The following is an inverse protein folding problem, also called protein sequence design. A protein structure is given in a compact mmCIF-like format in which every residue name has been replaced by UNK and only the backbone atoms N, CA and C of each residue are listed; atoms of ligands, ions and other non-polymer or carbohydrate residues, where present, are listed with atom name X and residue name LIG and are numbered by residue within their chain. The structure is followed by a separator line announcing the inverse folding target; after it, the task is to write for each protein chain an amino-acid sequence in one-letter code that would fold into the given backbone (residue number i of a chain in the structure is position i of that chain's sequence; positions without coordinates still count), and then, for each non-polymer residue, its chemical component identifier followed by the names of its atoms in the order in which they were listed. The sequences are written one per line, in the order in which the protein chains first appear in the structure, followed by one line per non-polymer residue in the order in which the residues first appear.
data_IF_716078419140
#
_entry.id   IF_716078419140
#
_cell.length_a   1.000
_cell.length_b   1.000
_cell.length_c   1.000
_cell.angle_alpha   90.00
_cell.angle_beta   90.00
_cell.angle_gamma   90.00
#
_symmetry.space_group_name_H-M   'P 1'
#
loop_
_entity.id
_entity.type
_entity.pdbx_description
1 polymer ?
#
# COMPACT_ATOMS: atom_id res chain seq x y z
N UNK A 1 -3.11 6.98 -16.63
CA UNK A 1 -3.90 7.22 -15.07
C UNK A 1 -3.89 5.46 -14.36
N UNK A 2 -3.37 5.79 -12.86
CA UNK A 2 -3.22 4.25 -12.14
C UNK A 2 -5.18 3.67 -11.62
N UNK A 3 -5.22 2.98 -12.02
CA UNK A 3 -5.98 2.44 -11.54
C UNK A 3 -6.37 1.05 -10.82
N UNK A 4 -7.19 0.84 -9.71
CA UNK A 4 -7.33 -0.65 -9.17
C UNK A 4 -8.09 -0.14 -7.52
N UNK A 5 -8.20 -1.56 -6.90
CA UNK A 5 -8.66 -1.13 -5.40
C UNK A 5 -7.96 -0.73 -4.32
N UNK A 6 -8.16 -0.77 -2.99
CA UNK A 6 -6.99 -0.49 -2.50
C UNK A 6 -6.09 -1.09 -2.09
N UNK A 7 -4.64 -0.35 -1.66
CA UNK A 7 -3.52 -1.36 -1.54
C UNK A 7 -3.13 -1.91 -3.15
N UNK A 8 -3.73 -1.53 -3.76
CA UNK A 8 -3.03 -2.38 -5.05
C UNK A 8 -1.90 -2.48 -5.16
N UNK A 9 -0.89 -1.20 -5.00
CA UNK A 9 0.37 -0.84 -5.27
C UNK A 9 0.47 0.54 -5.98
N UNK A 10 -0.62 1.52 -6.44
CA UNK A 10 -1.07 2.05 -7.32
C UNK A 10 0.26 3.46 -6.57
N UNK A 11 0.08 3.71 -5.45
CA UNK A 11 1.11 4.78 -5.23
C UNK A 11 2.81 4.43 -4.95
N UNK A 12 2.74 2.84 -5.11
CA UNK A 12 3.87 2.67 -4.90
C UNK A 12 4.61 2.62 -6.21
N UNK A 13 3.82 2.29 -7.60
CA UNK A 13 4.41 2.15 -8.21
C UNK A 13 4.63 4.02 -8.74
N UNK A 14 3.68 4.57 -8.35
CA UNK A 14 3.88 6.13 -8.42
C UNK A 14 5.10 6.91 -8.23
N UNK A 15 5.51 6.07 -6.58
CA UNK A 15 7.30 6.22 -6.07
C UNK A 15 8.22 5.88 -7.56
N UNK A 16 7.64 4.59 -7.65
CA UNK A 16 8.67 4.36 -8.98
C UNK A 16 8.69 5.18 -10.09
N UNK A 17 8.10 5.58 -10.65
CA UNK A 17 7.95 6.85 -11.48
C UNK A 17 9.06 7.99 -11.20
N UNK A 18 8.85 8.63 -9.50
CA UNK A 18 9.23 9.03 -9.33
C UNK A 18 10.80 8.76 -9.27
N UNK A 19 11.06 7.70 -8.79
CA UNK A 19 12.20 6.99 -8.41
C UNK A 19 13.45 7.31 -10.24
N UNK A 20 12.53 6.88 -10.95
CA UNK A 20 13.03 6.28 -12.38
C UNK A 20 13.33 8.00 -12.75
N UNK A 21 12.39 9.01 -13.27
CA UNK A 21 11.63 10.23 -14.09
C UNK A 21 12.22 11.00 -12.85
N UNK A 22 12.38 11.19 -11.55
CA UNK A 22 12.50 12.39 -10.64
C UNK A 22 13.21 12.12 -9.26
N UNK A 23 14.40 11.54 -9.76
CA UNK A 23 15.10 11.32 -8.57
C UNK A 23 15.69 12.07 -7.65
N UNK A 24 16.24 12.89 -8.09
CA UNK A 24 16.36 14.40 -7.13
C UNK A 24 15.16 15.07 -6.33
N UNK A 25 14.16 14.99 -6.94
CA UNK A 25 12.90 15.67 -6.08
C UNK A 25 12.88 14.79 -4.83
N UNK A 26 13.04 13.11 -5.39
CA UNK A 26 12.92 12.61 -3.89
C UNK A 26 13.62 12.60 -2.90
N UNK A 27 14.85 12.64 -3.10
CA UNK A 27 15.86 12.64 -2.07
C UNK A 27 15.79 14.19 -0.87
N UNK A 28 15.23 15.09 -1.85
CA UNK A 28 14.65 16.31 -0.74
C UNK A 28 13.22 16.01 -0.12
N UNK A 29 12.62 15.33 -0.75
CA UNK A 29 11.75 14.85 -0.18
C UNK A 29 11.74 14.31 1.24
N UNK A 30 12.98 13.02 1.07
CA UNK A 30 13.14 12.28 2.15
C UNK A 30 12.68 12.41 3.64
N UNK A 31 13.56 13.66 4.04
CA UNK A 31 12.72 14.10 5.01
C UNK A 31 11.76 13.94 6.09
N UNK A 32 10.39 14.80 4.44
CA UNK A 32 9.20 14.98 4.81
C UNK A 32 8.26 13.34 5.00
N UNK A 33 8.77 12.34 4.56
CA UNK A 33 8.49 10.59 5.00
C UNK A 33 8.97 10.04 6.37
N UNK A 34 9.75 10.87 6.83
CA UNK A 34 9.84 10.21 8.33
C UNK A 34 8.59 10.35 9.29
N UNK A 35 7.92 11.22 9.52
CA UNK A 35 6.67 11.37 10.58
C UNK A 35 5.69 10.13 9.75
N UNK A 36 5.54 10.17 8.43
CA UNK A 36 4.77 8.72 7.98
C UNK A 36 5.53 7.48 8.27
N UNK A 37 6.47 7.45 8.04
CA UNK A 37 6.80 6.16 8.74
C UNK A 37 6.98 5.73 10.44
N UNK A 38 7.15 7.10 10.66
CA UNK A 38 6.60 6.82 12.36
C UNK A 38 5.17 6.46 12.77
N UNK A 39 4.75 7.09 11.90
CA UNK A 39 2.94 6.93 12.06
C UNK A 39 3.01 5.29 12.16
N UNK A 40 3.13 4.80 10.64
CA UNK A 40 3.21 3.13 10.25
C UNK A 40 3.68 1.93 11.55
N UNK A 41 4.97 3.02 11.99
CA UNK A 41 5.21 2.15 13.12
C UNK A 41 4.15 1.90 14.20
N UNK A 42 3.92 3.34 14.79
CA UNK A 42 2.88 3.15 15.94
C UNK A 42 1.53 2.73 15.49
N UNK A 43 1.61 2.71 14.98
CA UNK A 43 -0.24 2.60 14.72
C UNK A 43 -0.19 0.64 14.12
N UNK A 44 0.79 -0.10 13.90
CA UNK A 44 1.67 -1.26 13.92
C UNK A 44 1.30 -2.11 15.06
N UNK A 45 2.44 -1.33 16.68
CA UNK A 45 2.61 -1.69 17.70
C UNK A 45 1.41 -1.24 18.20
N UNK A 46 0.42 -0.14 17.95
CA UNK A 46 -1.22 -0.16 18.82
C UNK A 46 -1.76 -1.73 18.67
N UNK A 47 -1.78 -1.88 16.93
CA UNK A 47 -2.41 -2.79 16.84
C UNK A 47 -2.38 -4.13 17.51
N UNK A 48 -1.21 -4.78 17.91
CA UNK A 48 -0.30 -5.53 18.22
C UNK A 48 -0.98 -5.84 19.80
N UNK A 49 -0.75 -4.29 20.66
CA UNK A 49 -1.08 -4.17 21.78
C UNK A 49 -2.87 -4.55 22.34
N UNK A 50 -3.82 -3.42 21.32
CA UNK A 50 -5.39 -4.01 21.72
C UNK A 50 -5.56 -5.56 21.44
N UNK A 51 -4.95 -5.96 20.21
CA UNK A 51 -5.14 -7.55 19.81
C UNK A 51 -5.07 -8.50 21.05
N UNK A 52 -3.67 -8.29 21.61
CA UNK A 52 -3.25 -9.21 22.73
C UNK A 52 -4.05 -9.05 23.84
N UNK A 53 -4.63 -7.36 24.61
CA UNK A 53 -5.77 -7.64 25.89
C UNK A 53 -6.67 -7.71 25.37
N UNK A 54 -7.67 -8.02 23.98
CA UNK A 54 -8.48 -8.54 23.42
C UNK A 54 -8.68 -10.40 23.43
N UNK A 55 -7.39 -10.51 23.03
CA UNK A 55 -7.31 -12.24 23.23
C UNK A 55 -6.65 -12.51 24.38
N UNK A 56 -6.19 -11.99 25.58
CA UNK A 56 -5.94 -12.70 26.88
C UNK A 56 -6.94 -12.14 27.64
N UNK A 57 -7.81 -11.15 27.33
CA UNK A 57 -9.39 -11.41 28.08
C UNK A 57 -10.31 -12.16 27.55
N UNK A 58 -10.55 -12.93 26.30
CA UNK A 58 -11.40 -14.05 25.89
C UNK A 58 -10.91 -14.86 25.32
N UNK A 59 -9.56 -15.22 25.71
CA UNK A 59 -9.13 -16.97 25.36
C UNK A 59 -9.66 -17.96 25.78
N UNK A 60 -10.48 -18.02 27.21
CA UNK A 60 -10.95 -19.09 27.83
C UNK A 60 -12.65 -18.56 27.64
N UNK A 61 -13.24 -18.21 26.77
CA UNK A 61 -14.61 -18.07 26.57
C UNK A 61 -14.70 -18.18 24.38
N UNK A 62 -13.93 -17.88 23.62
CA UNK A 62 -14.05 -18.74 22.85
C UNK A 62 -13.85 -19.67 22.23
N UNK A 63 -14.93 -20.39 22.27
CA UNK A 63 -15.60 -21.86 22.03
C UNK A 63 -15.65 -22.38 20.13
N UNK A 64 -15.01 -21.49 19.48
CA UNK A 64 -14.90 -21.65 18.28
C UNK A 64 -13.29 -22.08 18.13
N UNK A 65 -13.43 -23.19 16.90
CA UNK A 65 -12.27 -24.26 16.46
C UNK A 65 -11.01 -22.99 15.97
N UNK A 66 -11.31 -22.67 16.02
CA UNK A 66 -10.12 -21.29 15.71
C UNK A 66 -9.54 -20.47 16.76
N UNK A 67 -10.52 -20.75 17.81
CA UNK A 67 -10.15 -19.84 18.90
C UNK A 67 -9.08 -21.32 19.80
N UNK A 68 -10.27 -22.31 20.04
CA UNK A 68 -9.15 -23.29 20.40
C UNK A 68 -7.85 -23.46 20.11
N UNK A 69 -7.53 -23.30 18.56
CA UNK A 69 -6.14 -23.94 18.29
C UNK A 69 -5.60 -23.00 18.26
N UNK A 70 -5.95 -21.37 18.97
CA UNK A 70 -4.76 -20.63 19.30
C UNK A 70 -4.54 -20.31 20.78
N UNK A 71 -5.97 -21.04 21.70
CA UNK A 71 -5.59 -20.86 23.31
C UNK A 71 -4.37 -22.49 23.58
N UNK A 72 -4.44 -23.46 22.64
CA UNK A 72 -4.02 -24.71 22.64
C UNK A 72 -2.26 -24.40 22.13
N UNK A 73 -2.01 -23.20 20.87
CA UNK A 73 -1.15 -22.83 20.70
C UNK A 73 -0.45 -21.92 21.85
N UNK A 74 -1.07 -21.20 22.57
CA UNK A 74 -0.72 -20.50 23.32
C UNK A 74 -0.06 -20.48 24.73
N UNK A 75 -0.73 -21.93 25.34
CA UNK A 75 -0.84 -23.23 26.61
C UNK A 75 0.30 -23.12 27.11
N UNK A 76 1.16 -23.18 26.12
CA UNK A 76 3.03 -23.89 26.27
C UNK A 76 3.61 -23.25 26.84
N UNK A 77 3.24 -20.79 26.96
CA UNK A 77 3.70 -20.38 27.53
C UNK A 77 3.14 -19.11 28.43
N UNK A 78 2.56 -20.46 29.12
CA UNK A 78 1.81 -19.85 30.41
C UNK A 78 1.08 -18.53 31.08
N UNK A 79 1.51 -17.88 31.80
CA UNK A 79 0.92 -16.89 32.04
C UNK A 79 1.54 -15.67 31.43
N UNK A 80 1.14 -14.77 30.52
CA UNK A 80 1.33 -13.58 30.04
C UNK A 80 1.19 -12.08 30.47
N UNK A 81 0.31 -12.49 31.69
CA UNK A 81 -0.20 -11.10 31.12
C UNK A 81 0.31 -10.04 32.47
N UNK A 82 1.49 -10.41 33.29
CA UNK A 82 2.37 -9.78 33.79
C UNK A 82 3.88 -9.56 32.95
N UNK A 83 4.27 -9.94 31.84
CA UNK A 83 4.69 -9.47 31.06
C UNK A 83 4.28 -8.63 30.01
N UNK A 84 3.26 -8.82 29.25
CA UNK A 84 2.30 -7.36 28.61
C UNK A 84 1.90 -6.41 29.33
N UNK A 85 1.60 -6.51 30.73
CA UNK A 85 1.07 -5.61 31.22
C UNK A 85 2.23 -4.71 31.16
N UNK A 86 3.39 -5.05 31.72
CA UNK A 86 4.91 -4.12 31.43
C UNK A 86 5.14 -3.53 30.08
N UNK A 87 5.12 -4.64 28.73
CA UNK A 87 5.58 -3.78 28.09
C UNK A 87 4.77 -2.72 27.51
N UNK A 88 3.43 -2.89 27.73
CA UNK A 88 2.36 -1.84 27.38
C UNK A 88 2.86 -0.47 28.13
N UNK A 89 2.91 -0.73 29.68
CA UNK A 89 3.36 0.58 30.42
C UNK A 89 4.19 1.25 29.93
N UNK A 90 5.13 0.53 29.26
CA UNK A 90 6.50 0.98 28.42
C UNK A 90 5.83 1.63 27.32
N UNK A 91 5.24 0.74 26.30
CA UNK A 91 4.62 1.16 25.05
C UNK A 91 3.71 2.30 25.04
N UNK A 92 2.95 2.53 25.81
CA UNK A 92 1.80 3.46 26.15
C UNK A 92 2.16 4.63 25.86
N UNK A 93 3.54 5.63 25.98
CA UNK A 93 3.62 6.24 25.46
C UNK A 93 4.10 7.06 24.09
N UNK A 94 4.49 5.84 23.51
CA UNK A 94 5.06 5.88 21.84
C UNK A 94 3.39 5.74 21.40
N UNK A 95 2.90 4.83 21.51
CA UNK A 95 1.52 4.45 20.96
C UNK A 95 0.18 6.20 21.19
N UNK A 96 0.33 6.52 22.02
CA UNK A 96 -0.01 7.55 22.73
C UNK A 96 0.04 9.16 21.70
N UNK A 97 1.13 8.95 20.90
CA UNK A 97 1.52 9.91 19.45
C UNK A 97 0.68 9.85 18.37
N UNK A 98 0.09 8.36 18.07
CA UNK A 98 -0.33 7.82 16.91
C UNK A 98 -1.27 9.13 16.85
N UNK A 99 -2.01 8.99 17.11
CA UNK A 99 -2.94 10.19 17.26
C UNK A 99 -3.23 11.72 17.06
N UNK A 100 -2.13 11.75 17.57
CA UNK A 100 -1.22 13.20 17.46
C UNK A 100 -0.47 13.30 16.22
N UNK A 101 -0.16 12.27 15.81
CA UNK A 101 0.75 12.17 14.27
C UNK A 101 0.11 11.77 13.03
N UNK A 102 -1.12 11.14 13.31
CA UNK A 102 -2.15 11.11 12.01
C UNK A 102 -2.86 12.46 11.88
N UNK A 103 -3.51 12.75 13.18
CA UNK A 103 -3.81 14.49 13.02
C UNK A 103 -3.07 15.39 12.42
N UNK A 104 -1.75 15.86 12.38
CA UNK A 104 -0.98 16.57 12.03
C UNK A 104 -0.69 15.94 10.27
N UNK A 105 -0.17 14.94 10.53
CA UNK A 105 0.00 14.85 9.07
C UNK A 105 -1.54 14.53 7.88
N UNK A 106 -2.79 14.47 8.20
CA UNK A 106 -3.83 14.87 7.72
C UNK A 106 -4.37 16.33 7.75
N UNK A 107 -3.63 17.54 8.02
CA UNK A 107 -4.14 18.19 8.36
C UNK A 107 -5.28 18.91 8.75
N UNK A 108 -5.80 17.78 9.43
CA UNK A 108 -7.10 18.04 10.47
C UNK A 108 -8.18 16.95 9.47
N UNK A 109 -7.97 16.91 9.22
CA UNK A 109 -9.05 16.43 8.36
C UNK A 109 -9.56 15.06 8.71
N UNK A 110 -10.54 14.43 9.66
CA UNK A 110 -10.94 13.12 10.43
C UNK A 110 -11.56 12.86 9.24
N UNK A 111 -11.36 11.14 8.78
CA UNK A 111 -12.60 10.58 7.88
C UNK A 111 -12.94 10.11 8.82
N UNK A 112 -14.62 9.99 8.79
CA UNK A 112 -15.79 9.48 9.66
C UNK A 112 -15.76 8.29 9.05
N UNK A 113 -15.68 6.84 9.88
CA UNK A 113 -15.95 5.68 9.50
C UNK A 113 -15.40 4.43 9.17
N UNK A 114 -14.20 4.38 9.64
CA UNK A 114 -13.28 3.17 9.59
C UNK A 114 -12.42 3.38 10.60
N UNK A 115 -11.57 2.29 10.34
CA UNK A 115 -10.55 2.69 11.43
C UNK A 115 -9.28 3.52 11.35
N UNK A 116 -8.75 3.72 12.67
CA UNK A 116 -7.91 5.09 12.38
C UNK A 116 -7.14 4.97 10.94
N UNK A 117 -6.65 5.71 10.45
CA UNK A 117 -5.85 5.63 9.07
C UNK A 117 -5.79 7.36 8.56
N UNK A 118 -4.16 7.28 8.27
CA UNK A 118 -3.75 8.80 7.87
C UNK A 118 -4.03 8.94 6.45
N UNK A 119 -4.85 10.00 6.11
CA UNK A 119 -5.54 9.92 5.11
C UNK A 119 -4.84 11.36 4.58
N UNK A 120 -4.57 11.02 3.05
CA UNK A 120 -3.48 12.25 2.46
C UNK A 120 -4.25 12.49 0.70
N UNK A 121 -4.35 13.88 0.73
CA UNK A 121 -4.90 14.42 -0.37
C UNK A 121 -3.81 15.00 -1.15
N UNK A 122 -3.96 15.23 -2.33
CA UNK A 122 -3.08 15.53 -3.22
C UNK A 122 -2.53 17.31 -2.57
N UNK A 123 -0.94 16.97 -2.80
CA UNK A 123 -0.31 18.13 -2.20
C UNK A 123 -0.21 17.76 -0.75
N UNK A 124 -0.64 17.20 -0.02
CA UNK A 124 -0.16 17.07 1.64
C UNK A 124 1.22 17.37 1.97
N UNK A 125 2.01 16.95 0.59
CA UNK A 125 3.70 17.88 0.80
C UNK A 125 3.67 19.07 1.49
N UNK A 126 2.98 19.27 0.88
CA UNK A 126 2.20 21.03 0.64
C UNK A 126 1.94 21.85 2.54
N UNK A 127 1.34 20.55 3.07
CA UNK A 127 0.76 20.81 4.00
C UNK A 127 1.71 20.49 5.42
N UNK A 128 2.71 19.85 5.27
CA UNK A 128 3.82 18.92 5.59
C UNK A 128 4.85 20.28 6.07
N UNK A 129 4.95 21.02 4.72
CA UNK A 129 5.47 22.23 4.74
C UNK A 129 4.78 23.54 5.16
N UNK A 130 5.85 24.59 5.22
CA UNK A 130 5.53 25.69 5.73
C UNK A 130 4.50 26.91 4.31
N UNK A 131 3.54 27.19 4.70
CA UNK A 131 3.07 27.69 3.67
C UNK A 131 3.39 29.15 3.57
N UNK A 132 4.18 29.86 2.30
CA UNK A 132 4.85 31.32 2.13
C UNK A 132 3.40 31.83 1.66
N UNK A 133 3.43 33.26 2.28
CA UNK A 133 2.02 34.04 1.91
C UNK A 133 1.92 34.41 0.22
N UNK A 134 2.74 34.57 0.21
CA UNK A 134 2.70 34.91 -1.58
C UNK A 134 2.77 33.78 -3.00
N UNK A 135 1.54 33.68 -3.50
CA UNK A 135 1.41 32.62 -4.44
C UNK A 135 1.67 33.68 -5.80
N UNK A 136 3.06 33.34 -5.66
CA UNK A 136 4.11 33.77 -6.95
C UNK A 136 4.99 33.72 -7.37
N UNK A 137 5.23 33.09 -7.68
CA UNK A 137 7.37 32.52 -7.94
C UNK A 137 7.81 32.05 -6.82
N UNK A 138 7.43 31.15 -6.02
CA UNK A 138 8.37 30.57 -5.22
C UNK A 138 8.91 29.08 -5.89
N UNK A 139 10.58 29.24 -5.82
CA UNK A 139 11.41 28.16 -6.37
C UNK A 139 11.17 27.18 -5.81
N UNK A 140 11.20 25.85 -6.39
CA UNK A 140 10.80 24.57 -5.38
C UNK A 140 12.36 24.03 -5.14
N UNK A 141 12.46 24.34 -3.83
CA UNK A 141 13.44 23.78 -3.28
C UNK A 141 13.99 24.15 -1.75
N UNK A 142 12.28 24.79 -1.02
CA UNK A 142 13.05 24.81 0.75
C UNK A 142 11.75 24.44 1.63
N UNK A 143 10.60 23.94 1.15
CA UNK A 143 10.27 23.34 2.18
C UNK A 143 10.58 22.18 3.29
N UNK A 144 10.70 22.51 4.50
CA UNK A 144 10.94 21.79 5.38
C UNK A 144 9.81 21.42 5.94
N UNK A 145 9.79 20.48 7.44
CA UNK A 145 8.63 20.41 7.81
C UNK A 145 8.07 21.16 8.84
N UNK A 146 6.26 21.45 8.75
CA UNK A 146 5.72 22.56 9.49
C UNK A 146 6.50 22.56 11.31
N UNK A 147 6.32 23.28 11.88
CA UNK A 147 6.44 23.16 13.02
C UNK A 147 5.96 22.41 14.06
N UNK A 148 4.31 22.42 13.86
CA UNK A 148 3.52 21.36 14.66
C UNK A 148 3.85 19.64 14.04
N UNK A 149 4.01 19.55 12.69
CA UNK A 149 4.88 17.95 12.43
C UNK A 149 6.03 17.71 13.29
N UNK A 150 7.14 18.49 13.06
CA UNK A 150 8.78 18.93 13.53
C UNK A 150 8.56 18.29 14.82
N UNK A 151 7.87 19.38 15.83
CA UNK A 151 7.67 18.99 17.57
C UNK A 151 7.41 17.06 17.37
N UNK A 152 6.37 17.35 16.68
CA UNK A 152 5.66 15.86 17.22
C UNK A 152 6.53 14.59 16.61
N UNK A 153 7.09 14.65 15.26
CA UNK A 153 8.17 14.09 14.67
C UNK A 153 9.40 13.67 16.07
N UNK A 154 9.90 15.21 16.35
CA UNK A 154 11.14 14.72 17.19
C UNK A 154 10.72 14.43 19.02
N UNK A 155 9.50 14.34 18.90
CA UNK A 155 9.09 13.93 20.27
C UNK A 155 8.71 11.45 20.25
N UNK A 156 8.60 11.94 18.90
CA UNK A 156 8.14 10.63 18.66
C UNK A 156 9.39 9.84 18.31
N UNK A 157 10.13 10.62 17.93
CA UNK A 157 11.97 9.87 17.58
C UNK A 157 12.01 9.95 19.45
N UNK A 158 12.25 10.26 19.78
CA UNK A 158 12.97 10.29 21.16
C UNK A 158 12.25 9.09 22.13
N UNK A 159 11.10 9.00 22.21
CA UNK A 159 10.70 7.93 22.83
C UNK A 159 10.55 6.77 21.79
N UNK A 160 10.60 6.92 20.78
CA UNK A 160 10.99 5.71 19.59
C UNK A 160 12.49 5.22 20.24
N UNK A 161 13.50 6.10 20.55
CA UNK A 161 14.85 5.86 20.58
C UNK A 161 14.91 4.90 21.84
N UNK A 162 14.31 5.62 23.26
CA UNK A 162 13.99 5.07 24.47
C UNK A 162 13.57 3.26 24.52
N UNK A 163 12.36 3.70 23.59
CA UNK A 163 11.58 2.31 23.76
C UNK A 163 11.83 1.02 22.77
N UNK A 164 13.07 1.46 21.52
CA UNK A 164 12.95 0.45 20.93
C UNK A 164 13.24 -1.04 20.98
N UNK A 165 13.78 -1.12 22.16
CA UNK A 165 14.20 -2.83 22.61
C UNK A 165 13.04 -2.74 23.03
N UNK A 166 11.82 -2.76 23.72
CA UNK A 166 10.44 -2.89 24.00
C UNK A 166 9.41 -3.11 22.53
N UNK A 167 9.79 -2.21 21.64
CA UNK A 167 9.09 -2.74 20.47
C UNK A 167 10.00 -4.13 20.07
N UNK A 168 10.99 -4.42 19.97
CA UNK A 168 11.58 -5.29 19.45
C UNK A 168 11.14 -6.82 20.11
N UNK A 169 11.32 -6.42 21.43
CA UNK A 169 10.86 -7.66 22.23
C UNK A 169 9.33 -8.01 21.88
N UNK A 170 8.24 -7.21 21.93
CA UNK A 170 6.57 -7.18 21.41
C UNK A 170 6.63 -7.78 20.02
N UNK A 171 7.35 -7.44 19.00
CA UNK A 171 7.33 -8.02 17.70
C UNK A 171 8.08 -9.58 17.54
N UNK A 172 8.91 -9.96 18.87
CA UNK A 172 9.40 -10.96 18.32
C UNK A 172 8.99 -11.73 19.42
N UNK A 173 7.87 -11.55 20.70
CA UNK A 173 7.29 -12.13 21.41
C UNK A 173 6.80 -13.47 20.61
N UNK A 174 6.62 -14.74 21.07
CA UNK A 174 5.84 -16.13 20.48
C UNK A 174 4.63 -15.45 20.40
N UNK A 175 3.63 -15.31 21.41
CA UNK A 175 2.34 -14.82 21.31
C UNK A 175 2.09 -14.35 20.26
N UNK A 176 2.50 -13.09 20.08
CA UNK A 176 2.62 -12.03 19.32
C UNK A 176 2.57 -12.89 17.19
N UNK A 177 3.58 -13.66 17.67
CA UNK A 177 4.09 -14.24 16.47
C UNK A 177 3.17 -15.62 16.19
N UNK A 178 2.47 -15.93 16.70
CA UNK A 178 1.39 -17.10 16.71
C UNK A 178 0.42 -16.29 16.49
N UNK A 179 -0.17 -14.92 17.04
CA UNK A 179 -1.38 -14.42 16.48
C UNK A 179 -1.69 -13.76 15.31
N UNK A 180 -0.47 -13.43 14.69
CA UNK A 180 0.31 -13.13 13.56
C UNK A 180 -0.20 -14.31 12.40
N UNK A 181 0.37 -15.40 12.70
CA UNK A 181 0.19 -16.75 12.09
C UNK A 181 -1.10 -17.31 11.63
N UNK A 182 -1.69 -17.28 13.23
CA UNK A 182 -3.24 -17.46 12.81
C UNK A 182 -4.33 -16.25 12.30
N UNK A 183 -3.42 -15.08 11.78
CA UNK A 183 -4.73 -14.14 11.20
C UNK A 183 -5.44 -13.44 12.58
N UNK A 184 -5.23 -13.76 13.96
CA UNK A 184 -6.14 -13.06 14.67
C UNK A 184 -5.33 -11.32 14.73
N UNK A 185 -4.02 -11.51 14.55
CA UNK A 185 -3.39 -10.08 14.23
C UNK A 185 -3.24 -9.73 13.07
N UNK A 186 -3.83 -8.81 12.49
CA UNK A 186 -3.81 -8.41 10.99
C UNK A 186 -3.30 -6.86 10.89
N UNK A 187 -2.06 -6.86 10.73
CA UNK A 187 -1.51 -6.09 10.18
C UNK A 187 -0.94 -5.58 8.75
N UNK A 188 -0.85 -4.12 8.71
CA UNK A 188 -0.42 -3.50 7.58
C UNK A 188 0.56 -4.72 6.75
N UNK A 189 0.61 -4.92 5.41
CA UNK A 189 1.84 -5.69 5.23
C UNK A 189 3.00 -5.06 4.92
N UNK A 190 3.59 -3.82 4.84
CA UNK A 190 4.97 -3.41 5.19
C UNK A 190 4.67 -2.86 7.02
N UNK A 191 4.27 -3.13 8.18
CA UNK A 191 3.92 -3.38 9.38
C UNK A 191 5.83 -4.62 9.73
N UNK A 192 6.22 -5.64 9.36
CA UNK A 192 7.23 -6.48 9.53
C UNK A 192 8.27 -5.95 9.36
N UNK A 193 8.45 -5.58 7.58
CA UNK A 193 9.40 -4.45 6.90
C UNK A 193 9.65 -3.46 8.07
N UNK A 194 9.07 -2.80 8.55
CA UNK A 194 9.93 -1.78 9.47
C UNK A 194 9.55 -2.12 11.14
N UNK A 195 8.98 -3.13 11.44
CA UNK A 195 9.12 -3.53 12.94
C UNK A 195 10.78 -4.64 13.15
N UNK A 196 11.26 -5.49 12.33
CA UNK A 196 12.16 -6.11 12.05
C UNK A 196 13.46 -5.14 11.69
N UNK A 197 13.16 -3.64 11.40
CA UNK A 197 14.18 -2.64 11.22
C UNK A 197 14.43 -1.69 12.20
N UNK A 198 13.35 -1.95 13.35
CA UNK A 198 13.15 -1.09 14.60
C UNK A 198 14.52 -0.31 15.18
N UNK A 199 15.57 -1.02 15.32
CA UNK A 199 16.69 -0.50 16.03
C UNK A 199 16.97 0.56 14.82
N UNK A 200 17.34 0.11 13.42
CA UNK A 200 17.91 1.43 12.63
C UNK A 200 16.47 2.38 12.01
N UNK A 201 15.10 2.45 12.40
CA UNK A 201 14.28 3.04 12.48
C UNK A 201 14.51 4.56 13.44
N UNK A 202 14.90 3.90 14.28
CA UNK A 202 14.88 4.61 16.20
C UNK A 202 16.32 5.32 15.66
N UNK A 203 17.28 5.22 15.16
CA UNK A 203 18.12 6.20 15.30
C UNK A 203 18.17 7.68 14.95
N UNK A 204 18.64 8.48 15.88
CA UNK A 204 18.34 9.91 15.90
C UNK A 204 18.70 10.71 14.69
N UNK A 205 19.61 9.96 14.02
CA UNK A 205 20.03 10.58 12.49
C UNK A 205 19.39 9.77 10.83
N UNK A 206 18.02 8.96 11.50
CA UNK A 206 17.17 8.08 10.65
C UNK A 206 16.70 8.65 9.12
N UNK A 207 17.42 8.80 8.03
CA UNK A 207 16.85 9.09 6.94
C UNK A 207 16.14 8.06 6.00
N UNK A 208 15.00 8.15 5.69
CA UNK A 208 14.25 7.19 5.14
C UNK A 208 15.00 6.74 3.79
N UNK A 209 15.37 5.44 3.89
CA UNK A 209 15.70 4.71 2.37
C UNK A 209 15.14 4.76 1.38
N UNK A 210 15.21 4.61 -0.02
CA UNK A 210 14.69 4.15 -0.63
C UNK A 210 13.03 2.49 -0.72
N UNK A 211 13.70 1.73 0.08
CA UNK A 211 13.50 1.00 0.65
C UNK A 211 11.80 1.31 1.58
N UNK A 212 12.21 2.39 2.35
CA UNK A 212 11.45 2.91 3.54
C UNK A 212 10.37 3.70 2.32
N UNK A 213 10.65 4.55 1.80
CA UNK A 213 9.62 4.90 0.59
C UNK A 213 8.84 3.94 0.07
N UNK A 214 9.13 3.02 -0.41
CA UNK A 214 8.65 2.06 -1.13
C UNK A 214 7.36 1.48 -0.17
N UNK A 215 7.61 1.03 0.82
CA UNK A 215 7.38 0.57 1.93
C UNK A 215 6.29 1.01 2.81
N UNK A 216 6.54 2.29 3.09
CA UNK A 216 5.77 3.42 3.52
C UNK A 216 4.02 3.68 3.01
N UNK A 217 3.26 3.05 4.05
CA UNK A 217 1.92 3.21 3.56
C UNK A 217 1.23 4.62 3.98
N UNK A 218 0.64 5.24 2.86
CA UNK A 218 0.21 6.38 3.10
C UNK A 218 -1.28 6.38 2.22
N UNK A 219 -2.60 6.59 2.94
CA UNK A 219 -3.91 5.79 2.03
C UNK A 219 -3.91 7.32 0.98
N UNK A 220 -4.15 7.54 0.02
CA UNK A 220 -4.72 8.47 -0.98
C UNK A 220 -6.22 8.50 -1.17
N UNK A 221 -6.22 10.08 -0.74
CA UNK A 221 -8.02 10.12 -1.08
C UNK A 221 -8.19 11.17 -2.05
N UNK A 222 -9.25 10.60 -2.89
CA UNK A 222 -9.12 11.76 -4.17
C UNK A 222 -8.26 11.14 -5.31
N UNK A 223 -7.94 12.47 -6.00
CA UNK A 223 -7.01 11.94 -7.03
C UNK A 223 -5.72 12.96 -6.95
N UNK A 224 -5.06 12.45 -6.87
CA UNK A 224 -3.64 12.67 -6.93
C UNK A 224 -2.64 13.57 -8.88
N UNK A 225 -2.59 14.17 -8.88
CA UNK A 225 -1.60 14.26 -9.96
C UNK A 225 -0.29 14.67 -9.54
N UNK A 226 0.45 14.09 -11.21
CA UNK A 226 2.00 14.15 -11.25
C UNK A 226 2.70 14.02 -12.50
N UNK A 227 3.41 15.03 -12.56
CA UNK A 227 3.72 15.02 -14.08
C UNK A 227 5.25 15.38 -13.87
N UNK A 228 5.84 14.60 -15.12
CA UNK A 228 7.08 13.41 -15.49
C UNK A 228 7.56 14.02 -16.45
N UNK A 229 8.50 14.59 -16.79
CA UNK A 229 8.95 15.39 -17.84
C UNK A 229 9.83 13.92 -18.44
N UNK A 230 9.45 13.43 -19.46
CA UNK A 230 10.52 12.26 -19.83
C UNK A 230 11.01 12.50 -21.16
N UNK A 231 12.03 11.68 -21.38
CA UNK A 231 12.73 11.35 -22.95
C UNK A 231 12.67 10.51 -23.41
N UNK A 232 11.79 9.86 -24.61
CA UNK A 232 11.59 8.90 -25.15
C UNK A 232 11.60 8.55 -26.85
N UNK A 233 12.86 7.99 -27.54
CA UNK A 233 12.92 8.36 -28.95
C UNK A 233 13.39 9.71 -29.29
N UNK A 234 14.28 9.90 -28.24
CA UNK A 234 14.76 11.29 -28.28
C UNK A 234 13.89 12.88 -28.46
N UNK A 235 12.40 12.41 -28.11
CA UNK A 235 11.90 13.35 -28.35
C UNK A 235 11.51 13.75 -26.23
N UNK A 236 11.00 14.90 -26.21
CA UNK A 236 10.60 15.45 -24.85
C UNK A 236 9.09 15.03 -24.73
N UNK A 237 8.57 14.39 -23.55
CA UNK A 237 7.19 13.84 -23.48
C UNK A 237 7.42 14.71 -21.86
N UNK A 238 5.91 15.42 -21.74
CA UNK A 238 4.87 15.17 -20.51
C UNK A 238 4.47 14.40 -20.27
N UNK A 239 4.37 13.45 -19.40
CA UNK A 239 3.47 12.87 -18.88
C UNK A 239 2.58 13.16 -17.35
N UNK A 240 1.79 13.21 -17.49
CA UNK A 240 0.89 13.45 -16.66
C UNK A 240 0.37 12.03 -15.90
N UNK A 241 0.29 11.94 -14.61
CA UNK A 241 -0.05 10.38 -14.06
C UNK A 241 -1.13 11.37 -12.82
N UNK A 242 -2.06 10.40 -12.97
CA UNK A 242 -3.40 10.76 -11.99
C UNK A 242 -3.54 9.01 -11.16
N UNK A 243 -2.41 9.45 -10.10
CA UNK A 243 -2.67 8.23 -8.77
C UNK A 243 -4.36 8.66 -7.98
N UNK A 244 -5.03 7.65 -8.23
CA UNK A 244 -6.49 7.77 -7.56
C UNK A 244 -6.89 6.79 -5.95
N UNK A 245 -7.81 7.31 -5.47
CA UNK A 245 -8.13 6.25 -3.73
C UNK A 245 -8.92 5.01 -4.92
N UNK A 246 -8.38 3.86 -4.36
CA UNK A 246 -8.88 2.57 -4.41
C UNK A 246 -9.77 1.80 -4.16
N UNK A 247 -10.66 2.28 -2.65
CA UNK A 247 -11.99 2.34 -2.48
C UNK A 247 -12.78 2.25 -2.67
N UNK A 248 -13.67 1.38 -2.65
CA UNK A 248 -15.00 1.04 -3.30
C UNK A 248 -15.77 3.12 -3.26
N UNK A 249 -16.19 3.38 -2.13
CA UNK A 249 -16.40 5.17 -1.83
C UNK A 249 -15.91 5.86 -2.65
N UNK A 250 -14.84 6.01 -3.07
CA UNK A 250 -13.82 6.58 -3.86
C UNK A 250 -13.66 6.64 -5.53
N UNK A 251 -14.68 5.61 -6.14
CA UNK A 251 -14.38 5.18 -7.29
C UNK A 251 -14.91 6.17 -8.51
N UNK A 252 -16.01 6.89 -7.72
CA UNK A 252 -16.75 7.99 -8.42
C UNK A 252 -16.00 8.61 -8.77
N UNK A 253 -14.82 9.14 -7.70
CA UNK A 253 -14.24 10.54 -8.17
C UNK A 253 -13.32 10.37 -9.51
N UNK A 254 -13.37 9.23 -10.21
CA UNK A 254 -12.53 8.89 -11.25
C UNK A 254 -12.70 9.34 -12.60
N UNK A 255 -13.98 9.31 -12.96
CA UNK A 255 -15.17 9.75 -14.47
C UNK A 255 -14.12 10.80 -14.70
N UNK A 256 -14.68 11.86 -14.30
CA UNK A 256 -14.36 13.17 -14.34
C UNK A 256 -12.59 13.17 -15.26
N UNK A 257 -11.90 11.85 -15.08
CA UNK A 257 -10.53 12.13 -15.89
C UNK A 257 -10.27 10.97 -17.00
N UNK A 258 -11.30 10.76 -16.84
CA UNK A 258 -11.47 8.97 -18.10
C UNK A 258 -11.19 9.51 -19.40
N UNK A 259 -12.17 10.46 -19.71
CA UNK A 259 -11.90 10.58 -21.30
C UNK A 259 -10.78 11.27 -22.19
N UNK A 260 -9.84 12.10 -21.34
CA UNK A 260 -8.24 12.71 -22.13
C UNK A 260 -7.47 11.20 -21.80
N UNK A 261 -7.70 9.83 -21.19
CA UNK A 261 -6.81 9.00 -20.24
C UNK A 261 -6.21 8.51 -22.22
N UNK A 262 -4.81 8.54 -22.20
CA UNK A 262 -4.25 8.03 -23.24
C UNK A 262 -4.12 6.63 -22.30
N UNK A 263 -3.72 6.22 -21.73
CA UNK A 263 -3.70 5.25 -20.95
C UNK A 263 -3.87 5.12 -19.74
N UNK A 264 -4.48 3.63 -19.72
CA UNK A 264 -4.75 2.88 -18.18
C UNK A 264 -4.08 1.90 -17.56
N UNK A 265 -3.22 2.41 -16.26
CA UNK A 265 -2.59 1.09 -15.79
C UNK A 265 -3.22 0.33 -14.50
N UNK A 266 -3.73 -0.97 -15.09
CA UNK A 266 -5.03 -1.30 -13.78
C UNK A 266 -4.09 -2.59 -13.01
N UNK A 267 -3.62 -2.25 -11.43
CA UNK A 267 -3.29 -3.06 -10.60
C UNK A 267 -3.89 -3.77 -9.91
N UNK A 268 -3.92 -5.09 -9.84
CA UNK A 268 -4.56 -6.10 -9.44
C UNK A 268 -3.40 -6.53 -8.28
N UNK A 269 -3.73 -6.65 -6.74
CA UNK A 269 -2.77 -7.99 -6.26
C UNK A 269 -3.47 -9.26 -6.12
N UNK A 270 -2.79 -10.33 -6.58
CA UNK A 270 -3.21 -11.44 -6.64
C UNK A 270 -2.99 -11.95 -5.59
N UNK A 271 -2.28 -11.38 -4.69
CA UNK A 271 -1.73 -12.33 -3.23
C UNK A 271 -2.97 -12.01 -2.41
N UNK A 272 -4.14 -11.13 -2.67
CA UNK A 272 -4.87 -10.84 -1.45
C UNK A 272 -6.26 -11.96 -1.92
N UNK A 273 -5.69 -12.96 -2.50
CA UNK A 273 -6.82 -14.20 -2.71
C UNK A 273 -7.82 -14.91 -1.39
N UNK A 274 -6.79 -14.43 -0.25
CA UNK A 274 -7.10 -14.89 1.08
C UNK A 274 -7.64 -13.85 1.95
N UNK A 275 -7.61 -12.55 1.25
CA UNK A 275 -8.39 -11.65 1.96
C UNK A 275 -10.22 -11.18 1.63
N UNK A 276 -10.15 -10.16 2.35
CA UNK A 276 -11.76 -9.68 2.41
C UNK A 276 -11.62 -7.78 2.43
N UNK A 277 -12.23 -7.17 1.40
CA UNK A 277 -12.39 -5.86 1.73
C UNK A 277 -13.02 -5.27 3.19
N UNK A 278 -12.00 -4.22 3.40
CA UNK A 278 -12.56 -3.86 4.69
C UNK A 278 -14.03 -2.83 5.31
N UNK A 279 -14.47 -2.63 3.49
CA UNK A 279 -15.68 -2.19 3.30
C UNK A 279 -16.90 -3.05 2.70
N UNK A 280 -16.24 -4.19 2.69
CA UNK A 280 -17.23 -5.14 2.59
C UNK A 280 -16.61 -6.18 3.02
N UNK A 281 -17.23 -6.85 3.98
CA UNK A 281 -16.13 -8.19 4.46
C UNK A 281 -17.12 -9.37 3.88
N UNK A 282 -17.77 -9.30 3.10
CA UNK A 282 -18.17 -10.24 2.56
C UNK A 282 -17.61 -10.71 0.93
N UNK A 283 -17.06 -9.36 0.57
CA UNK A 283 -16.49 -9.13 -0.81
C UNK A 283 -15.31 -10.31 -0.65
N UNK A 284 -14.81 -10.83 -1.40
CA UNK A 284 -13.03 -11.13 -1.46
C UNK A 284 -12.43 -10.10 -2.41
N UNK A 285 -11.19 -9.67 -2.23
CA UNK A 285 -10.38 -8.72 -2.84
C UNK A 285 -10.20 -9.33 -3.96
N UNK A 286 -9.64 -10.34 -4.58
CA UNK A 286 -9.51 -10.33 -5.87
C UNK A 286 -10.31 -10.32 -6.66
N UNK A 287 -11.81 -10.61 -6.22
CA UNK A 287 -13.20 -10.93 -7.03
C UNK A 287 -13.67 -9.40 -7.08
N UNK A 288 -13.22 -8.62 -6.42
CA UNK A 288 -13.69 -6.88 -6.39
C UNK A 288 -12.66 -6.48 -7.48
N UNK A 289 -11.11 -6.86 -7.66
CA UNK A 289 -10.34 -6.25 -8.94
C UNK A 289 -11.18 -6.94 -9.92
N UNK A 290 -11.55 -7.89 -10.31
CA UNK A 290 -11.94 -8.75 -11.14
C UNK A 290 -12.96 -8.15 -11.70
N UNK A 291 -14.39 -7.74 -10.45
CA UNK A 291 -15.42 -6.64 -11.16
C UNK A 291 -14.82 -5.68 -11.43
N UNK A 292 -14.14 -4.93 -11.13
CA UNK A 292 -13.82 -3.00 -11.04
C UNK A 292 -13.18 -3.23 -12.57
N UNK A 293 -12.17 -4.64 -12.81
CA UNK A 293 -11.51 -4.31 -13.88
C UNK A 293 -12.49 -4.84 -15.12
N UNK A 294 -13.47 -5.41 -15.06
CA UNK A 294 -14.83 -5.85 -15.82
C UNK A 294 -15.19 -4.21 -16.39
N UNK A 295 -15.79 -3.66 -14.93
CA UNK A 295 -16.46 -2.14 -15.49
C UNK A 295 -15.04 -1.15 -16.39
N UNK A 296 -13.91 -1.24 -16.10
CA UNK A 296 -12.96 -0.43 -16.94
C UNK A 296 -13.04 -1.57 -18.86
N UNK A 297 -12.93 -2.57 -18.58
CA UNK A 297 -13.02 -2.86 -20.27
C UNK A 297 -14.77 -2.54 -20.85
N UNK A 298 -15.56 -2.50 -20.12
CA UNK A 298 -16.89 -2.07 -20.67
C UNK A 298 -16.47 -0.33 -20.77
N UNK A 299 -16.18 0.36 -20.12
CA UNK A 299 -16.04 1.38 -19.89
C UNK A 299 -16.36 2.37 -21.31
N UNK A 300 -17.58 3.14 -21.70
CA UNK A 300 -17.49 4.02 -22.98
C UNK A 300 -16.30 4.97 -23.13
N UNK A 301 -16.17 5.52 -21.74
CA UNK A 301 -15.09 6.97 -21.97
C UNK A 301 -13.90 6.32 -22.26
N UNK A 302 -13.27 5.37 -21.75
CA UNK A 302 -12.08 4.70 -21.52
C UNK A 302 -11.94 4.01 -23.22
N UNK A 303 -12.71 4.05 -24.26
CA UNK A 303 -12.78 3.08 -25.58
C UNK A 303 -11.59 2.94 -26.06
N UNK A 304 -11.04 4.47 -26.00
CA UNK A 304 -9.29 4.47 -26.95
C UNK A 304 -8.47 4.31 -26.24
N UNK A 305 -8.16 4.20 -25.23
CA UNK A 305 -7.18 4.20 -23.90
C UNK A 305 -6.23 2.73 -23.65
N UNK A 306 -5.30 3.17 -23.84
CA UNK A 306 -4.41 1.68 -24.05
C UNK A 306 -4.60 1.09 -22.60
N UNK A 307 -4.44 -0.37 -22.36
CA UNK A 307 -5.09 -1.07 -21.17
C UNK A 307 -3.58 -1.97 -21.23
N UNK A 308 -2.94 -1.46 -19.66
CA UNK A 308 -1.67 -2.09 -18.87
C UNK A 308 -2.33 -2.65 -17.78
N UNK A 309 -2.26 -4.27 -17.64
CA UNK A 309 -2.19 -4.79 -16.37
C UNK A 309 -1.38 -5.66 -15.38
N UNK A 310 -1.29 -5.00 -14.82
CA UNK A 310 -0.21 -5.29 -13.66
C UNK A 310 -0.86 -6.13 -12.41
N UNK A 311 -0.76 -7.47 -12.87
CA UNK A 311 -1.01 -8.72 -11.45
C UNK A 311 0.31 -8.52 -10.62
N UNK A 312 0.21 -7.49 -9.34
CA UNK A 312 1.02 -7.41 -8.77
C UNK A 312 0.68 -8.14 -7.11
N UNK A 313 1.94 -7.68 -6.36
CA UNK A 313 2.51 -8.09 -4.77
C UNK A 313 2.98 -9.95 -5.14
N UNK A 314 3.33 -10.52 -6.50
CA UNK A 314 3.68 -11.49 -6.80
C UNK A 314 5.11 -12.36 -5.40
N UNK A 315 5.56 -11.56 -4.70
CA UNK A 315 6.26 -11.77 -3.80
C UNK A 315 5.33 -12.12 -2.79
N UNK A 316 4.62 -11.73 -2.47
CA UNK A 316 3.82 -12.15 -1.11
C UNK A 316 3.26 -12.88 -1.67
N UNK A 317 2.47 -13.22 -2.85
CA UNK A 317 1.55 -14.15 -3.63
C UNK A 317 2.94 -15.46 -3.30
N UNK A 318 4.31 -15.22 -3.64
CA UNK A 318 5.05 -16.08 -3.10
C UNK A 318 5.18 -16.92 -1.71
N UNK A 319 5.20 -16.30 -0.48
CA UNK A 319 5.59 -16.15 0.52
C UNK A 319 3.99 -16.79 1.09
N UNK A 320 3.00 -16.40 0.76
CA UNK A 320 1.72 -16.80 1.22
C UNK A 320 1.98 -18.52 0.71
N UNK A 321 2.55 -18.99 -0.67
CA UNK A 321 2.01 -20.16 -0.94
C UNK A 321 3.22 -21.08 -0.33
N UNK A 322 4.03 -20.68 -0.16
CA UNK A 322 5.29 -21.12 0.67
C UNK A 322 5.07 -21.74 2.25
N UNK A 323 4.28 -20.78 2.63
CA UNK A 323 3.66 -20.61 4.21
C UNK A 323 2.58 -22.08 4.01
N UNK A 324 1.87 -22.35 3.21
CA UNK A 324 1.11 -23.57 3.20
C UNK A 324 -0.41 -22.78 2.68
N UNK A 325 -0.68 -21.66 2.64
CA UNK A 325 -1.86 -21.06 2.73
C UNK A 325 -2.68 -21.61 1.00
N UNK A 326 -3.66 -22.09 1.21
CA UNK A 326 -4.33 -22.89 0.51
C UNK A 326 -5.13 -21.69 -0.57
N UNK A 327 -5.04 -21.99 -1.63
CA UNK A 327 -5.73 -21.10 -2.43
C UNK A 327 -7.25 -21.47 -2.70
N UNK A 328 -7.66 -22.74 -3.03
CA UNK A 328 -8.85 -23.37 -3.00
C UNK A 328 -9.80 -23.39 -1.74
N UNK A 329 -8.87 -22.95 -1.01
CA UNK A 329 -9.76 -22.53 0.30
C UNK A 329 -10.99 -21.00 0.35
N UNK A 330 -10.28 -20.14 -0.21
CA UNK A 330 -10.85 -19.23 -0.36
C UNK A 330 -11.23 -18.74 -2.36
N UNK A 331 -10.48 -19.27 -3.19
CA UNK A 331 -11.48 -19.56 -4.20
C UNK A 331 -11.25 -20.67 -4.59
N UNK A 332 -13.03 -21.07 -4.96
CA UNK A 332 -13.31 -22.14 -4.64
C UNK A 332 -13.29 -22.90 -6.16
N UNK A 333 -13.57 -21.91 -7.02
CA UNK A 333 -13.30 -21.76 -8.52
C UNK A 333 -11.32 -22.40 -9.14
N UNK A 334 -10.92 -22.49 -8.14
CA UNK A 334 -9.80 -22.49 -8.23
C UNK A 334 -9.37 -24.38 -8.42
N UNK A 335 -10.43 -25.32 -7.55
CA UNK A 335 -10.38 -26.67 -7.74
C UNK A 335 -9.50 -27.72 -7.20
N UNK A 336 -8.89 -28.08 -7.91
CA UNK A 336 -7.50 -29.46 -7.12
C UNK A 336 -6.45 -28.89 -8.26
N UNK A 337 -6.47 -27.76 -8.62
CA UNK A 337 -4.77 -27.22 -9.48
C UNK A 337 -3.96 -26.99 -8.23
N UNK A 338 -2.68 -27.47 -8.51
CA UNK A 338 -1.26 -27.50 -7.69
C UNK A 338 -1.36 -26.42 -6.93
N UNK A 339 -1.03 -26.19 -5.93
CA UNK A 339 -1.04 -25.04 -4.95
C UNK A 339 0.57 -24.21 -4.92
N UNK A 340 1.13 -24.06 -6.42
CA UNK A 340 2.53 -23.22 -6.65
C UNK A 340 2.16 -22.30 -7.14
N UNK A 341 3.38 -21.64 -7.02
CA UNK A 341 3.13 -20.32 -7.75
C UNK A 341 2.67 -19.80 -9.33
N UNK A 342 3.57 -20.80 -10.53
CA UNK A 342 3.36 -20.81 -11.60
C UNK A 342 2.03 -21.10 -11.93
N UNK A 343 1.06 -22.35 -11.26
CA UNK A 343 -0.36 -22.39 -11.28
C UNK A 343 -1.03 -21.54 -11.36
N UNK A 344 -0.71 -21.49 -9.79
CA UNK A 344 -2.10 -20.00 -9.16
C UNK A 344 -1.90 -18.60 -9.83
N UNK A 345 -0.64 -17.87 -10.52
CA UNK A 345 -0.68 -16.82 -10.82
C UNK A 345 -1.20 -16.86 -12.41
N UNK A 346 -0.85 -17.98 -12.67
CA UNK A 346 -1.48 -18.24 -14.34
C UNK A 346 -3.03 -18.30 -14.10
N UNK A 347 -3.10 -18.99 -13.36
CA UNK A 347 -4.59 -18.91 -13.38
C UNK A 347 -5.25 -17.46 -12.96
N UNK A 348 -5.13 -16.67 -12.18
CA UNK A 348 -5.15 -15.37 -12.35
C UNK A 348 -5.20 -14.67 -13.32
N UNK A 349 -4.22 -14.61 -13.79
CA UNK A 349 -3.84 -14.59 -15.47
C UNK A 349 -5.11 -14.76 -15.95
N UNK A 350 -4.92 -15.57 -16.42
CA UNK A 350 -6.25 -16.37 -17.51
C UNK A 350 -7.59 -15.73 -16.66
N UNK A 351 -8.13 -15.46 -15.56
CA UNK A 351 -9.18 -15.14 -15.70
C UNK A 351 -9.19 -13.93 -16.14
N UNK A 352 -8.37 -12.26 -15.60
CA UNK A 352 -8.01 -11.32 -15.88
C UNK A 352 -8.69 -10.94 -17.43
N UNK A 353 -7.52 -12.13 -18.47
CA UNK A 353 -7.20 -12.17 -20.01
C UNK A 353 -8.96 -12.53 -20.60
N UNK A 354 -9.48 -13.39 -19.85
CA UNK A 354 -10.98 -14.03 -20.09
C UNK A 354 -12.15 -12.65 -19.80
N UNK A 355 -11.87 -12.20 -18.76
CA UNK A 355 -12.53 -10.77 -18.54
C UNK A 355 -12.45 -9.76 -19.62
N UNK A 356 -11.32 -9.39 -19.88
CA UNK A 356 -11.00 -8.61 -21.27
C UNK A 356 -11.32 -8.91 -21.91
N UNK A 357 -11.77 -10.14 -22.67
CA UNK A 357 -12.05 -10.80 -23.56
C UNK A 357 -13.46 -10.96 -24.04
N UNK A 358 -13.95 -11.01 -23.21
CA UNK A 358 -15.76 -10.75 -23.04
C UNK A 358 -16.07 -9.78 -22.63
N UNK A 359 -15.56 -8.52 -22.17
CA UNK A 359 -16.36 -7.08 -22.10
C UNK A 359 -15.34 -6.09 -22.18
N UNK A 360 -14.52 -6.06 -22.77
CA UNK A 360 -13.67 -5.05 -23.37
C UNK A 360 -14.85 -4.79 -24.89
N UNK A 361 -15.37 -3.39 -25.12
CA UNK A 361 -15.95 -2.88 -25.92
C UNK A 361 -15.31 -2.70 -27.40
N UNK A 362 -13.87 -2.39 -27.16
CA UNK A 362 -13.62 -1.62 -28.52
C UNK A 362 -11.75 -2.96 -28.76
N UNK A 363 -12.29 -4.03 -28.28
CA UNK A 363 -11.49 -4.61 -28.73
C UNK A 363 -9.16 -4.03 -28.79
N UNK A 364 -9.19 -3.61 -27.21
CA UNK A 364 -8.01 -2.73 -26.84
C UNK A 364 -6.77 -4.07 -26.93
N UNK A 365 -5.79 -3.81 -27.38
CA UNK A 365 -4.52 -4.85 -26.36
C UNK A 365 -3.89 -4.72 -25.34
N UNK A 366 -4.39 -5.92 -24.66
CA UNK A 366 -4.13 -5.93 -23.43
C UNK A 366 -2.66 -6.61 -23.05
N UNK A 367 -1.96 -5.29 -22.02
CA UNK A 367 -0.20 -5.96 -22.29
C UNK A 367 -0.79 -6.38 -20.94
N UNK A 368 0.15 -7.60 -20.30
CA UNK A 368 -0.30 -8.21 -19.15
C UNK A 368 0.96 -8.29 -18.36
N UNK A 369 1.67 -7.90 -17.23
CA UNK A 369 2.60 -8.07 -16.18
C UNK A 369 2.64 -9.11 -15.19
N UNK A 370 3.43 -9.46 -14.39
CA UNK A 370 3.55 -10.09 -13.11
C UNK A 370 4.47 -8.83 -12.84
N UNK A 371 3.94 -8.62 -11.45
CA UNK A 371 5.04 -7.58 -11.09
C UNK A 371 5.04 -7.73 -9.40
N UNK A 372 6.11 -7.44 -8.97
CA UNK A 372 6.28 -6.71 -8.05
C UNK A 372 6.85 -5.18 -7.65
N UNK A 373 6.11 -3.98 -6.88
CA UNK A 373 6.21 -3.18 -6.79
C UNK A 373 7.55 -2.60 -6.34
N UNK A 374 8.47 -3.95 -4.96
CA UNK A 374 9.68 -3.68 -4.46
C UNK A 374 10.84 -4.14 -4.57
N UNK A 375 10.42 -4.47 -6.19
CA UNK A 375 11.86 -4.86 -7.27
C UNK A 375 11.60 -3.69 -8.60
N UNK A 376 13.13 -2.93 -7.68
CA UNK A 376 13.07 -1.60 -8.91
C UNK A 376 13.47 -1.82 -9.80
N UNK A 377 14.21 -2.80 -10.45
CA UNK A 377 14.67 -2.67 -11.45
C UNK A 377 13.68 -3.63 -12.43
N UNK A 378 13.38 -4.49 -12.14
CA UNK A 378 11.94 -4.97 -11.96
C UNK A 378 10.86 -4.41 -12.93
N UNK A 379 10.16 -3.40 -11.78
CA UNK A 379 9.60 -2.27 -12.25
C UNK A 379 9.67 -1.32 -13.42
N UNK A 380 11.13 -0.60 -13.31
CA UNK A 380 11.65 0.28 -14.08
C UNK A 380 11.86 -0.35 -15.76
N UNK A 381 12.20 -1.24 -15.65
CA UNK A 381 11.97 -1.99 -16.92
C UNK A 381 10.79 -2.28 -17.83
N UNK A 382 9.54 -2.63 -17.01
CA UNK A 382 8.58 -2.50 -17.44
C UNK A 382 7.92 -1.29 -17.25
N UNK A 383 8.14 -0.16 -16.71
CA UNK A 383 7.78 0.99 -17.18
C UNK A 383 7.96 1.57 -18.49
N UNK A 384 9.28 1.39 -18.48
CA UNK A 384 9.96 1.56 -19.73
C UNK A 384 9.44 0.82 -21.11
N UNK A 385 9.12 -0.10 -20.83
CA UNK A 385 8.43 -1.02 -22.18
C UNK A 385 7.61 -0.86 -22.17
N UNK A 386 6.34 -0.58 -21.06
CA UNK A 386 5.24 -0.10 -21.10
C UNK A 386 4.94 1.07 -22.15
N UNK A 387 5.92 2.28 -21.61
CA UNK A 387 5.97 3.80 -22.14
C UNK A 387 6.07 3.70 -23.70
N UNK A 388 7.19 2.84 -23.95
CA UNK A 388 7.34 2.57 -25.50
C UNK A 388 6.66 2.11 -26.02
N UNK A 389 5.56 1.13 -25.95
CA UNK A 389 4.36 0.40 -26.62
C UNK A 389 3.32 1.61 -26.51
N UNK A 390 3.07 2.35 -25.12
CA UNK A 390 1.75 3.13 -25.27
C UNK A 390 2.21 4.72 -26.54
N UNK A 391 3.67 5.26 -26.50
CA UNK A 391 3.94 6.47 -27.45
C UNK A 391 4.33 5.67 -28.77
N UNK A 392 4.44 4.77 -29.32
CA UNK A 392 4.61 3.83 -30.44
C UNK A 392 3.37 4.00 -31.45
N UNK A 393 2.36 3.48 -30.04
CA UNK A 393 0.68 3.39 -30.40
C UNK A 393 0.28 4.48 -30.70
N UNK A 394 0.61 5.79 -29.96
CA UNK A 394 -0.11 6.48 -30.07
C UNK A 394 0.45 7.97 -31.05
N UNK A 395 1.86 7.35 -31.65
CA UNK A 395 2.41 8.49 -32.80
C UNK A 395 1.71 7.63 -33.99
N UNK A 396 1.65 6.15 -34.19
CA UNK A 396 0.77 5.69 -35.50
C UNK A 396 -0.14 6.03 -35.35
N UNK A 397 -1.37 6.59 -34.39
CA UNK A 397 -2.61 6.66 -34.41
C UNK A 397 -2.82 8.45 -34.64
N UNK A 398 -1.35 9.26 -34.78
CA UNK A 398 -1.45 10.66 -34.83
C UNK A 398 -0.91 10.91 -36.37
N UNK A 399 -0.49 10.28 -36.77
CA UNK A 399 0.19 10.39 -38.24
C UNK A 399 1.32 11.27 -38.13
N UNK A 400 2.44 10.96 -37.43
CA UNK A 400 3.35 11.54 -37.41
C UNK A 400 4.76 10.77 -37.70
N UNK A 401 4.55 9.88 -38.48
CA UNK A 401 5.23 8.45 -38.60
C UNK A 401 6.06 9.00 -39.78
#
# INVERSE_FOLDING_TARGET
MLLGQAESGKSTLQKQFQLYYAHHALDHERPLWRPVVYFNILKAVRMILDELDHELNNLSIDDSVEGQAVAHSLAPLGDLSEEFSRLRTKLVPLVAMEDSLASELSGGVAVTGGRTGVYVRAGWQALVTPLSPNRSRALPGTGGLSPAVAQVTSLASRTLISVQNDVDELWKHPAVRILVNNRRIRLDESAPFFLDSIKRVAQPDYLPSTADLLNVRLQTLGVAEHSFDIELCGSRYNWLMYDVGGARGQRHAWVPYFDDATAIIFLAPISAFDQYLEEDPRTNRVDDSLQLFTAICSNKLLKNSHLVLMLNKTDLLRKKLEAGVKVRKYITSYGDRPNTYADVSEYFRAHFIQVHRRHDISRRALYVHFTSMLDIRATQDIIVNVGEAIIRSHIAKTGLA
#
